data_IF_781317003682
#
_entry.id   IF_781317003682
#
_cell.length_a   1.000
_cell.length_b   1.000
_cell.length_c   1.000
_cell.angle_alpha   90.00
_cell.angle_beta   90.00
_cell.angle_gamma   90.00
#
_symmetry.space_group_name_H-M   'P 1'
#
loop_
_entity.id
_entity.type
_entity.pdbx_description
1 polymer ?
#
# COMPACT_ATOMS: atom_id res chain seq x y z
N UNK A 1 -10.80 -11.94 -17.61
CA UNK A 1 -10.41 -11.88 -19.15
C UNK A 1 -10.21 -10.39 -19.41
N UNK A 2 -9.07 -9.61 -19.03
CA UNK A 2 -9.63 -8.24 -19.83
C UNK A 2 -8.32 -7.96 -20.92
N UNK A 3 -9.37 -7.13 -21.73
CA UNK A 3 -9.06 -6.68 -22.97
C UNK A 3 -8.38 -5.40 -23.17
N UNK A 4 -7.11 -5.91 -23.27
CA UNK A 4 -6.10 -4.76 -23.83
C UNK A 4 -5.76 -4.49 -25.67
N UNK A 5 -5.83 -3.41 -25.23
CA UNK A 5 -6.46 -2.25 -26.95
C UNK A 5 -5.47 -2.24 -27.35
N UNK A 6 -5.75 -2.77 -28.62
CA UNK A 6 -4.77 -3.24 -29.99
C UNK A 6 -3.85 -2.11 -30.12
N UNK A 7 -2.85 -2.09 -29.56
CA UNK A 7 -1.62 -0.90 -30.03
C UNK A 7 -0.76 -1.02 -31.22
N UNK A 8 -0.86 -0.90 -32.60
CA UNK A 8 -0.36 -1.00 -33.93
C UNK A 8 0.74 -0.77 -34.00
N UNK A 9 1.67 -0.09 -33.05
CA UNK A 9 2.67 -0.41 -33.01
C UNK A 9 3.66 -0.15 -31.42
N UNK A 10 3.83 -1.30 -31.06
CA UNK A 10 4.34 -1.04 -29.45
C UNK A 10 5.90 -1.21 -29.67
N UNK A 11 6.50 -0.11 -29.41
CA UNK A 11 8.00 -0.15 -29.05
C UNK A 11 9.12 -1.60 -29.63
N UNK A 12 8.62 -2.68 -28.83
CA UNK A 12 8.99 -3.76 -28.65
C UNK A 12 8.82 -4.66 -30.02
N UNK A 13 7.98 -4.05 -31.03
CA UNK A 13 7.97 -4.67 -32.06
C UNK A 13 9.95 -5.18 -32.72
N UNK A 14 10.43 -4.64 -32.50
CA UNK A 14 11.87 -4.74 -32.96
C UNK A 14 12.74 -5.95 -32.10
N UNK A 15 11.77 -6.16 -30.86
CA UNK A 15 12.59 -7.55 -30.39
C UNK A 15 11.99 -8.29 -30.18
N UNK A 16 12.59 -9.55 -31.63
CA UNK A 16 11.90 -10.75 -31.35
C UNK A 16 11.91 -11.53 -30.55
N UNK A 17 12.77 -11.77 -29.02
CA UNK A 17 12.67 -12.73 -28.31
C UNK A 17 11.86 -11.83 -26.97
N UNK A 18 11.36 -11.20 -26.91
CA UNK A 18 11.14 -10.26 -25.60
C UNK A 18 9.64 -10.20 -25.79
N UNK A 19 9.02 -10.79 -25.34
CA UNK A 19 7.51 -10.89 -24.50
C UNK A 19 7.38 -10.40 -23.43
N UNK A 20 6.91 -9.08 -23.94
CA UNK A 20 7.01 -8.01 -22.22
C UNK A 20 5.80 -8.46 -21.13
N UNK A 21 4.72 -8.86 -22.18
CA UNK A 21 3.58 -9.56 -21.42
C UNK A 21 3.74 -10.99 -20.52
N UNK A 22 4.69 -11.58 -21.05
CA UNK A 22 5.28 -12.84 -20.67
C UNK A 22 6.59 -12.26 -19.10
N UNK A 23 7.01 -11.42 -18.91
CA UNK A 23 8.28 -10.84 -18.73
C UNK A 23 7.57 -10.03 -17.31
N UNK A 24 6.25 -9.34 -17.51
CA UNK A 24 5.85 -8.70 -16.35
C UNK A 24 4.19 -9.49 -16.38
N UNK A 25 4.15 -10.45 -15.88
CA UNK A 25 3.63 -11.48 -15.51
C UNK A 25 2.46 -10.40 -14.53
N UNK A 26 1.15 -10.14 -14.66
CA UNK A 26 0.41 -9.24 -13.92
C UNK A 26 0.35 -9.85 -12.57
N UNK A 27 0.31 -11.07 -12.09
CA UNK A 27 0.31 -11.36 -10.93
C UNK A 27 1.30 -11.10 -9.99
N UNK A 28 2.93 -11.27 -10.67
CA UNK A 28 3.63 -10.98 -9.77
C UNK A 28 3.57 -9.59 -9.47
N UNK A 29 3.28 -8.37 -10.27
CA UNK A 29 3.28 -7.61 -9.77
C UNK A 29 2.03 -6.97 -8.55
N UNK A 30 0.81 -7.62 -8.93
CA UNK A 30 0.10 -7.64 -8.22
C UNK A 30 0.55 -7.99 -6.58
N UNK A 31 0.81 -9.29 -6.43
CA UNK A 31 1.75 -10.38 -5.35
C UNK A 31 2.39 -8.99 -4.90
N UNK A 32 3.86 -8.62 -5.17
CA UNK A 32 4.33 -7.65 -4.55
C UNK A 32 3.64 -6.56 -4.16
N UNK A 33 2.63 -5.77 -4.80
CA UNK A 33 2.06 -4.72 -3.97
C UNK A 33 1.29 -5.16 -2.98
N UNK A 34 0.82 -6.08 -2.74
CA UNK A 34 -0.03 -6.90 -1.68
C UNK A 34 1.15 -6.88 -0.48
N UNK A 35 2.04 -7.70 -1.17
CA UNK A 35 3.12 -8.00 0.37
C UNK A 35 3.64 -6.90 0.55
N UNK A 36 4.05 -6.05 0.06
CA UNK A 36 5.08 -4.23 0.61
C UNK A 36 3.56 -3.88 1.30
N UNK A 37 2.76 -3.81 0.62
CA UNK A 37 1.36 -3.35 1.55
C UNK A 37 1.10 -3.70 3.07
N UNK A 38 0.97 -5.43 2.91
CA UNK A 38 0.72 -5.80 3.78
C UNK A 38 2.00 -5.55 5.06
N UNK A 39 2.53 -5.45 4.73
CA UNK A 39 3.84 -5.10 5.22
C UNK A 39 4.37 -3.99 6.01
N UNK A 40 3.84 -2.71 5.04
CA UNK A 40 3.83 -1.54 5.21
C UNK A 40 2.92 -1.12 6.73
N UNK A 41 1.86 -2.18 6.54
CA UNK A 41 0.90 -1.65 7.35
C UNK A 41 0.95 -1.56 8.82
N UNK A 42 1.62 -3.07 8.89
CA UNK A 42 2.26 -4.27 10.20
C UNK A 42 3.36 -3.12 10.30
N UNK A 43 3.99 -2.73 9.55
CA UNK A 43 5.34 -1.66 10.49
C UNK A 43 5.23 -0.60 10.84
N UNK A 44 3.86 0.39 10.28
CA UNK A 44 3.30 1.54 10.78
C UNK A 44 2.68 1.09 11.91
N UNK A 45 2.20 -0.23 12.02
CA UNK A 45 1.06 -0.80 13.34
C UNK A 45 2.32 -0.75 14.96
N UNK A 46 3.29 -1.21 14.00
CA UNK A 46 4.58 -1.38 15.27
C UNK A 46 5.19 -0.30 15.64
N UNK A 47 4.79 0.88 14.76
CA UNK A 47 6.00 2.04 15.16
C UNK A 47 5.00 2.70 15.82
N UNK A 48 3.61 3.16 15.35
CA UNK A 48 2.59 4.33 15.70
C UNK A 48 1.84 3.28 17.03
N UNK A 49 1.85 2.12 16.93
CA UNK A 49 0.74 1.55 17.70
C UNK A 49 -0.61 1.24 17.31
N UNK A 50 -1.08 0.03 17.64
CA UNK A 50 -2.61 -0.32 16.64
C UNK A 50 -3.95 0.81 17.14
N UNK A 51 -3.42 1.01 18.13
CA UNK A 51 -4.88 2.29 18.88
C UNK A 51 -4.57 3.94 18.06
N UNK A 52 -3.15 4.03 17.81
CA UNK A 52 -3.24 5.49 17.35
C UNK A 52 -3.14 5.35 15.67
N UNK A 53 -3.06 4.69 15.23
CA UNK A 53 -3.43 3.99 13.99
C UNK A 53 -4.89 3.93 13.96
N UNK A 54 -5.63 3.55 14.28
CA UNK A 54 -7.25 3.14 14.35
C UNK A 54 -7.71 4.53 14.50
N UNK A 55 -7.09 5.10 15.25
CA UNK A 55 -7.30 6.79 16.09
C UNK A 55 -7.50 7.45 14.69
N UNK A 56 -6.49 7.68 13.89
CA UNK A 56 -6.38 8.57 12.86
C UNK A 56 -6.94 7.60 11.59
N UNK A 57 -7.48 6.83 11.62
CA UNK A 57 -7.97 6.29 10.45
C UNK A 57 -9.52 6.53 10.51
N UNK A 58 -9.93 6.93 12.14
CA UNK A 58 -11.18 7.16 12.17
C UNK A 58 -11.59 9.19 12.22
N UNK A 59 -10.20 9.65 12.25
CA UNK A 59 -10.04 10.85 12.36
C UNK A 59 -10.32 11.59 10.43
N UNK A 60 -9.93 10.56 9.62
CA UNK A 60 -9.59 11.12 8.08
C UNK A 60 -11.26 11.58 7.68
N UNK A 61 -10.66 12.54 6.80
CA UNK A 61 -11.93 13.38 6.42
C UNK A 61 -12.98 12.24 5.52
N UNK A 62 -14.43 12.06 5.19
CA UNK A 62 -14.96 11.58 4.01
C UNK A 62 -14.93 12.09 3.13
N UNK A 63 -14.05 11.24 2.14
CA UNK A 63 -13.80 11.92 0.57
C UNK A 63 -14.39 10.98 0.11
N UNK A 64 -14.90 11.69 -1.14
CA UNK A 64 -15.81 11.19 -2.30
C UNK A 64 -14.96 9.84 -2.84
N UNK A 65 -15.88 8.56 -2.58
CA UNK A 65 -15.10 7.22 -2.88
C UNK A 65 -14.58 6.51 -1.97
N UNK A 66 -14.38 6.71 -0.62
CA UNK A 66 -13.58 6.67 0.52
C UNK A 66 -14.23 5.76 1.55
N UNK A 67 -13.91 4.81 1.73
CA UNK A 67 -15.04 3.52 3.15
C UNK A 67 -14.46 4.34 4.40
N UNK A 68 -15.36 4.53 4.88
CA UNK A 68 -14.66 5.22 6.18
C UNK A 68 -14.93 3.72 7.21
N UNK A 69 -13.61 3.48 7.92
CA UNK A 69 -13.41 2.90 8.29
C UNK A 69 -13.34 2.88 10.63
N UNK A 70 -15.21 2.65 11.07
CA UNK A 70 -15.13 3.16 12.04
C UNK A 70 -14.47 2.26 13.14
N UNK A 71 -14.11 0.95 12.83
CA UNK A 71 -13.44 0.11 13.77
C UNK A 71 -11.63 0.24 13.30
N UNK A 72 -11.40 1.07 12.62
CA UNK A 72 -9.83 1.53 12.10
C UNK A 72 -9.39 -0.04 11.46
N UNK A 73 -8.57 -0.29 10.77
CA UNK A 73 -7.88 -1.21 10.07
C UNK A 73 -7.31 -2.42 10.87
N UNK A 74 -6.71 -2.55 12.00
CA UNK A 74 -5.71 -3.45 12.49
C UNK A 74 -6.58 -4.43 12.68
N UNK A 75 -8.02 -4.64 13.08
CA UNK A 75 -9.10 -5.49 12.89
C UNK A 75 -9.49 -6.39 11.41
N UNK A 76 -8.88 -6.02 10.55
CA UNK A 76 -9.04 -5.97 9.31
C UNK A 76 -8.03 -7.54 8.94
N UNK A 77 -8.67 -8.70 9.14
CA UNK A 77 -8.17 -10.00 8.70
C UNK A 77 -8.23 -10.13 7.08
N UNK A 78 -9.35 -10.16 6.47
CA UNK A 78 -9.03 -10.10 5.09
C UNK A 78 -9.61 -8.98 4.42
N UNK A 79 -9.00 -7.89 3.61
CA UNK A 79 -8.77 -6.92 2.75
C UNK A 79 -8.87 -7.51 1.56
N UNK A 80 -10.43 -6.56 0.79
CA UNK A 80 -10.69 -7.20 -0.64
C UNK A 80 -9.66 -6.09 -1.34
N UNK A 81 -9.43 -6.03 -3.01
CA UNK A 81 -8.99 -5.48 -3.34
C UNK A 81 -9.61 -3.93 -3.66
N UNK A 82 -10.76 -3.87 -3.34
CA UNK A 82 -11.45 -2.38 -3.13
C UNK A 82 -10.69 -1.85 -2.00
N UNK A 83 -10.46 -2.31 -0.59
CA UNK A 83 -10.57 -2.42 0.64
C UNK A 83 -9.02 -1.97 0.27
N UNK A 84 -8.25 -2.51 0.07
CA UNK A 84 -6.30 -2.54 -0.17
C UNK A 84 -5.98 -1.08 -1.01
N UNK A 85 -7.00 -1.02 -2.14
CA UNK A 85 -7.08 0.33 -2.47
C UNK A 85 -6.81 1.61 -2.09
N UNK A 86 -8.25 1.52 -1.21
CA UNK A 86 -8.72 2.46 -0.12
C UNK A 86 -7.59 3.19 1.20
N UNK A 87 -7.00 1.79 1.31
CA UNK A 87 -5.72 1.89 2.11
C UNK A 87 -4.95 2.66 1.86
N UNK A 88 -4.06 2.07 0.53
CA UNK A 88 -3.36 3.05 0.09
C UNK A 88 -3.21 4.31 -0.49
N UNK A 89 -4.78 5.30 -0.23
CA UNK A 89 -4.78 6.44 -0.62
C UNK A 89 -5.05 6.76 0.61
N UNK A 90 -4.91 6.77 1.84
CA UNK A 90 -4.98 7.62 3.06
C UNK A 90 -3.49 6.82 4.11
N UNK A 91 -2.85 6.12 3.44
CA UNK A 91 -1.64 5.41 4.23
C UNK A 91 -0.19 6.37 4.30
N UNK A 92 -0.32 7.21 2.56
CA UNK A 92 0.69 8.37 2.51
C UNK A 92 0.28 9.54 3.94
N UNK A 93 -1.42 10.11 3.66
CA UNK A 93 -2.02 10.42 5.17
C UNK A 93 -1.45 10.20 6.31
N UNK A 94 -1.24 8.96 6.55
CA UNK A 94 -1.03 8.26 8.22
C UNK A 94 0.58 8.93 7.88
N UNK A 95 1.69 8.26 7.17
CA UNK A 95 3.06 8.54 7.17
C UNK A 95 3.35 9.81 7.28
N UNK A 96 2.68 11.04 6.47
CA UNK A 96 2.62 12.42 6.52
C UNK A 96 2.55 12.69 8.24
N UNK A 97 1.29 12.38 8.66
CA UNK A 97 0.75 12.81 10.02
C UNK A 97 1.50 12.27 11.06
N UNK A 98 2.28 11.18 10.71
CA UNK A 98 3.41 10.59 12.13
C UNK A 98 4.13 11.97 12.50
N UNK A 99 4.05 12.30 13.59
CA UNK A 99 5.03 13.64 13.34
C UNK A 99 6.45 12.88 13.56
N UNK A 100 7.40 14.09 13.00
CA UNK A 100 8.03 12.81 12.40
C UNK A 100 9.01 12.14 13.95
N UNK A 101 9.33 10.77 13.40
CA UNK A 101 10.41 10.28 14.21
C UNK A 101 10.88 10.80 14.86
N UNK A 102 10.25 10.97 16.34
CA UNK A 102 10.59 12.04 17.50
C UNK A 102 12.03 11.55 17.46
N UNK A 103 13.41 12.59 17.35
CA UNK A 103 14.27 11.99 18.07
C UNK A 103 15.02 11.37 18.81
N UNK A 104 13.59 10.62 19.75
CA UNK A 104 13.73 9.92 20.89
C UNK A 104 13.34 8.38 20.32
N UNK A 105 12.70 7.78 19.00
CA UNK A 105 12.65 6.64 18.60
C UNK A 105 13.68 6.16 17.57
N UNK A 106 14.08 7.42 16.94
CA UNK A 106 15.00 7.27 16.41
C UNK A 106 16.54 6.10 16.38
N UNK A 107 16.81 6.70 18.52
CA UNK A 107 17.50 6.09 18.88
C UNK A 107 17.35 4.74 19.42
N UNK A 108 16.51 4.40 19.37
CA UNK A 108 15.63 2.75 19.70
C UNK A 108 15.67 1.86 18.72
N UNK A 109 15.58 2.49 17.13
CA UNK A 109 15.58 1.37 15.92
C UNK A 109 17.01 1.18 15.66
N UNK A 110 18.44 1.56 16.30
CA UNK A 110 19.83 1.63 15.84
C UNK A 110 20.67 0.91 17.28
N UNK A 111 20.42 -0.39 18.29
CA UNK A 111 20.89 -0.18 19.50
C UNK A 111 21.84 -1.08 18.68
N UNK A 112 22.10 -1.88 17.52
CA UNK A 112 23.68 -2.64 17.22
C UNK A 112 24.41 -1.89 15.98
N UNK A 113 25.19 -0.99 16.28
CA UNK A 113 26.09 -0.82 15.28
C UNK A 113 26.61 -0.05 15.99
#
# INVERSE_FOLDING_TARGET
MGCLKPVQHPFWEVLPYCDIFRSITPDILHQLYQGVMKHLISWLTDICGANEIDARVRRLPPTHGMRIFHKGITTLSRVSGSEHKQMCSFLLGIITDVPSLSTHQSHQLLPNL
#
